data_IF_576205338388
#
_entry.id   IF_576205338388
#
_cell.length_a   1.000
_cell.length_b   1.000
_cell.length_c   1.000
_cell.angle_alpha   90.00
_cell.angle_beta   90.00
_cell.angle_gamma   90.00
#
_symmetry.space_group_name_H-M   'P 1'
#
loop_
_entity.id
_entity.type
_entity.pdbx_description
1 polymer ?
#
# COMPACT_ATOMS: atom_id res chain seq x y z
N UNK A 1 14.03 13.78 19.88
CA UNK A 1 14.60 13.69 18.60
C UNK A 1 16.08 13.54 18.34
N UNK A 2 17.11 14.08 18.86
CA UNK A 2 18.29 13.91 18.35
C UNK A 2 18.83 12.71 18.72
N UNK A 3 18.76 12.11 20.06
CA UNK A 3 19.05 10.39 19.91
C UNK A 3 18.55 9.64 19.12
N UNK A 4 17.19 9.55 18.83
CA UNK A 4 16.66 8.97 17.77
C UNK A 4 17.18 8.80 16.30
N UNK A 5 17.75 9.83 15.62
CA UNK A 5 18.52 10.71 14.81
C UNK A 5 19.41 9.79 14.44
N UNK A 6 20.47 10.14 15.50
CA UNK A 6 21.84 9.24 16.02
C UNK A 6 21.80 8.10 16.06
N UNK A 7 20.78 7.24 16.26
CA UNK A 7 20.40 5.52 15.92
C UNK A 7 20.26 5.20 14.32
N UNK A 8 19.58 6.40 13.96
CA UNK A 8 18.90 6.44 12.57
C UNK A 8 20.39 6.11 12.00
N UNK A 9 21.46 7.11 11.75
CA UNK A 9 22.81 7.30 11.33
C UNK A 9 23.73 6.15 11.52
N UNK A 10 23.93 5.87 13.12
CA UNK A 10 24.62 4.45 13.18
C UNK A 10 24.13 3.16 12.50
N UNK A 11 22.76 3.21 12.18
CA UNK A 11 22.15 1.67 11.43
C UNK A 11 22.34 2.06 10.02
N UNK A 12 22.42 3.30 9.63
CA UNK A 12 23.07 3.35 8.36
C UNK A 12 24.35 3.29 8.16
N UNK A 13 25.32 3.25 9.06
CA UNK A 13 27.01 3.12 8.79
C UNK A 13 26.81 1.63 8.81
N UNK A 14 26.19 1.49 9.89
CA UNK A 14 26.09 -0.41 9.96
C UNK A 14 26.04 -1.20 8.65
N UNK A 15 24.77 -1.07 8.20
CA UNK A 15 24.53 -1.31 6.80
C UNK A 15 25.06 -1.40 5.68
N UNK A 16 25.78 0.04 5.62
CA UNK A 16 26.93 0.50 4.94
C UNK A 16 28.00 -1.02 4.51
N UNK A 17 28.71 -1.12 5.99
CA UNK A 17 29.57 -1.62 6.65
C UNK A 17 28.92 -3.38 5.65
N UNK A 18 28.25 -4.03 6.45
CA UNK A 18 27.55 -5.32 5.58
C UNK A 18 27.55 -5.16 4.36
N UNK A 19 27.26 -4.47 3.62
CA UNK A 19 26.50 -4.45 2.42
C UNK A 19 28.38 -4.47 1.76
N UNK A 20 29.63 -3.94 2.46
CA UNK A 20 31.14 -3.61 1.85
C UNK A 20 31.60 -5.15 1.77
N UNK A 21 30.85 -5.95 3.03
CA UNK A 21 31.32 -7.29 3.44
C UNK A 21 31.23 -8.13 1.98
N UNK A 22 32.66 -8.44 1.73
CA UNK A 22 32.46 -9.91 0.37
C UNK A 22 31.42 -11.28 0.78
N UNK A 23 31.60 -11.34 2.23
CA UNK A 23 30.85 -12.98 2.59
C UNK A 23 28.98 -12.51 2.19
N UNK A 24 28.40 -11.44 2.44
CA UNK A 24 27.42 -11.12 1.95
C UNK A 24 26.71 -11.15 0.54
N UNK A 25 27.57 -11.37 -0.21
CA UNK A 25 27.66 -11.18 -2.24
C UNK A 25 27.56 -12.56 -2.68
N UNK A 26 27.53 -13.48 -1.41
CA UNK A 26 27.16 -14.78 -1.71
C UNK A 26 25.71 -15.21 -1.15
N UNK A 27 25.23 -14.17 -0.54
CA UNK A 27 23.85 -14.55 -0.38
C UNK A 27 22.93 -13.37 -0.78
N UNK A 28 22.09 -14.00 -1.88
CA UNK A 28 21.73 -12.69 -2.74
C UNK A 28 20.42 -12.52 -2.29
N UNK A 29 19.90 -12.88 -1.13
CA UNK A 29 18.57 -12.55 -0.55
C UNK A 29 18.60 -11.50 0.68
N UNK A 30 20.14 -12.22 1.01
CA UNK A 30 20.23 -11.45 2.67
C UNK A 30 20.65 -9.83 2.10
N UNK A 31 21.30 -10.46 0.89
CA UNK A 31 21.91 -9.14 0.33
C UNK A 31 20.80 -8.18 -0.18
N UNK A 32 19.47 -8.55 -0.87
CA UNK A 32 19.01 -7.37 -1.37
C UNK A 32 18.03 -6.98 -0.04
N UNK A 33 18.25 -7.54 1.27
CA UNK A 33 17.39 -7.36 2.44
C UNK A 33 18.15 -6.12 2.88
N UNK A 34 19.53 -6.23 2.96
CA UNK A 34 20.22 -5.10 3.57
C UNK A 34 20.16 -3.72 2.63
N UNK A 35 20.59 -3.90 1.36
CA UNK A 35 20.56 -3.22 0.26
C UNK A 35 19.45 -2.12 0.04
N UNK A 36 18.02 -2.92 0.17
CA UNK A 36 16.94 -2.18 0.46
C UNK A 36 16.43 -1.62 1.60
N UNK A 37 17.00 -1.81 2.90
CA UNK A 37 17.32 -1.03 4.52
C UNK A 37 17.97 -0.37 4.29
N UNK A 38 18.98 -0.52 3.34
CA UNK A 38 19.98 1.04 3.02
C UNK A 38 19.64 1.87 2.15
N UNK A 39 19.13 1.81 1.16
CA UNK A 39 18.45 2.91 0.19
C UNK A 39 17.06 2.80 1.39
N UNK A 40 16.02 2.64 1.82
CA UNK A 40 15.08 3.26 2.22
C UNK A 40 15.68 4.25 3.79
N UNK A 41 16.58 4.00 4.01
CA UNK A 41 17.26 5.52 5.16
C UNK A 41 18.14 6.06 4.42
N UNK A 42 19.09 6.43 3.36
CA UNK A 42 19.64 6.91 2.58
C UNK A 42 18.68 8.32 2.68
N UNK A 43 17.52 8.97 2.46
CA UNK A 43 17.46 10.06 2.33
C UNK A 43 16.73 10.67 3.46
N UNK A 44 16.42 9.77 4.63
CA UNK A 44 16.71 10.06 5.88
C UNK A 44 18.48 10.65 6.37
N UNK A 45 18.94 10.23 6.33
CA UNK A 45 20.44 10.39 6.73
C UNK A 45 21.03 11.61 5.85
N UNK A 46 20.60 11.58 4.71
CA UNK A 46 21.04 12.95 4.15
C UNK A 46 20.67 14.29 4.59
N UNK A 47 19.58 14.21 5.11
CA UNK A 47 18.69 15.39 5.12
C UNK A 47 19.01 15.29 7.14
N UNK A 48 19.57 14.67 7.86
CA UNK A 48 20.42 14.43 8.72
C UNK A 48 21.60 15.09 8.88
N UNK A 49 22.26 14.98 8.14
CA UNK A 49 23.28 15.50 7.64
C UNK A 49 23.42 17.03 7.19
N UNK A 50 22.07 17.03 6.20
CA UNK A 50 22.18 18.36 6.22
C UNK A 50 21.42 19.12 7.42
N UNK A 51 20.72 19.05 8.51
CA UNK A 51 20.44 19.44 10.22
C UNK A 51 21.68 19.81 10.69
N UNK A 52 22.47 19.00 10.77
CA UNK A 52 23.81 18.95 11.59
C UNK A 52 24.77 20.21 10.79
N UNK A 53 24.69 19.93 9.52
CA UNK A 53 25.52 20.98 9.28
C UNK A 53 24.85 22.74 9.01
N UNK A 54 23.73 22.54 9.44
CA UNK A 54 23.00 23.93 9.80
C UNK A 54 23.25 23.94 10.69
N UNK A 55 22.99 23.28 11.59
CA UNK A 55 23.30 23.55 13.12
C UNK A 55 24.91 23.87 13.60
N UNK A 56 25.51 23.42 12.74
CA UNK A 56 27.61 23.68 13.21
C UNK A 56 27.19 25.49 12.59
N UNK A 57 27.03 25.63 11.60
CA UNK A 57 26.16 26.85 10.48
C UNK A 57 26.26 27.76 11.27
N UNK A 58 25.10 27.50 12.07
CA UNK A 58 24.41 28.34 13.18
C UNK A 58 25.43 28.99 14.57
N UNK A 59 26.06 27.72 15.22
CA UNK A 59 27.23 27.69 16.02
C UNK A 59 28.04 28.35 15.90
N UNK A 60 28.66 28.27 14.48
CA UNK A 60 29.82 28.89 14.24
C UNK A 60 29.62 30.40 14.15
N UNK A 61 28.53 30.90 13.09
CA UNK A 61 28.04 32.22 12.91
C UNK A 61 28.21 32.82 13.58
N UNK A 62 26.95 32.15 15.41
CA UNK A 62 27.00 32.83 16.41
C UNK A 62 28.10 33.23 16.52
N UNK A 63 29.28 32.58 16.83
CA UNK A 63 30.27 32.57 17.68
C UNK A 63 31.17 33.72 16.71
N UNK A 64 31.20 34.19 15.45
CA UNK A 64 31.70 35.26 14.57
C UNK A 64 31.16 36.60 14.78
N UNK A 65 29.77 36.27 15.11
CA UNK A 65 28.88 37.43 15.20
C UNK A 65 29.51 38.43 16.52
N UNK A 66 29.83 37.67 17.75
CA UNK A 66 30.31 38.52 18.26
C UNK A 66 32.29 38.96 18.66
N UNK A 67 32.88 38.35 17.51
CA UNK A 67 34.17 39.07 17.18
C UNK A 67 34.28 41.03 16.74
N UNK A 68 35.52 41.08 16.84
CA UNK A 68 35.57 42.61 16.94
C UNK A 68 34.74 43.55 15.63
N UNK A 69 35.13 43.32 14.56
CA UNK A 69 34.90 43.64 13.28
C UNK A 69 33.85 43.53 12.89
N UNK A 70 33.52 44.85 12.11
CA UNK A 70 32.05 44.97 11.92
C UNK A 70 31.51 44.42 10.48
N UNK A 71 32.40 44.05 9.66
CA UNK A 71 31.89 44.18 8.81
C UNK A 71 32.04 41.79 8.42
N UNK A 72 32.63 41.46 8.83
CA UNK A 72 32.64 40.20 9.83
C UNK A 72 31.15 39.76 10.41
N UNK A 73 30.97 40.67 11.51
CA UNK A 73 29.75 41.12 12.25
C UNK A 73 28.77 40.51 11.07
N UNK A 74 28.33 41.89 10.21
CA UNK A 74 27.26 42.12 9.36
C UNK A 74 27.15 40.47 8.44
N UNK A 75 28.23 40.13 8.19
CA UNK A 75 28.48 38.54 7.42
C UNK A 75 27.98 37.63 7.85
N UNK A 76 28.00 37.58 9.22
CA UNK A 76 27.67 36.04 9.99
C UNK A 76 26.44 36.83 10.54
N UNK A 77 26.03 37.81 10.48
CA UNK A 77 24.34 37.90 10.75
C UNK A 77 23.33 37.80 9.92
N UNK A 78 23.71 38.14 8.65
CA UNK A 78 23.37 37.60 7.58
C UNK A 78 23.07 36.26 6.96
N UNK A 79 24.59 35.33 7.57
CA UNK A 79 24.24 33.87 7.33
C UNK A 79 23.48 33.16 8.52
N UNK A 80 23.72 34.06 9.66
CA UNK A 80 22.17 33.19 10.40
C UNK A 80 21.46 33.44 10.38
N UNK A 81 20.55 34.18 9.82
CA UNK A 81 19.64 34.49 8.97
C UNK A 81 19.07 33.38 8.25
N UNK A 82 19.64 33.56 7.29
CA UNK A 82 19.73 32.44 6.05
C UNK A 82 19.37 30.80 6.87
N UNK A 83 20.39 30.73 7.67
CA UNK A 83 20.51 28.99 8.07
C UNK A 83 19.07 28.82 9.14
N UNK A 84 18.89 29.91 10.17
CA UNK A 84 17.75 29.90 10.78
C UNK A 84 16.52 29.61 10.02
N UNK A 85 16.04 30.43 9.42
CA UNK A 85 15.29 30.34 8.02
C UNK A 85 15.16 28.83 7.40
N UNK A 86 16.46 28.53 7.18
CA UNK A 86 16.17 26.97 6.53
C UNK A 86 15.65 25.76 7.75
N UNK A 87 16.31 26.41 8.30
CA UNK A 87 16.57 24.77 9.47
C UNK A 87 15.15 24.38 9.84
N UNK A 88 13.82 25.03 9.72
CA UNK A 88 12.13 24.14 10.11
C UNK A 88 12.21 23.61 8.79
N UNK A 89 12.27 24.00 7.51
CA UNK A 89 11.92 23.15 6.42
C UNK A 89 12.56 21.66 6.38
N UNK A 90 13.94 21.69 7.07
CA UNK A 90 14.82 20.72 6.96
C UNK A 90 14.10 19.63 8.35
N UNK A 91 14.01 20.19 8.94
CA UNK A 91 13.38 19.83 10.35
C UNK A 91 12.08 19.00 9.49
N UNK A 92 11.25 19.39 9.42
CA UNK A 92 10.37 19.17 8.33
C UNK A 92 9.93 17.93 7.56
N UNK A 93 11.11 17.84 7.17
CA UNK A 93 11.49 17.05 5.75
C UNK A 93 11.68 15.92 6.77
N UNK A 94 12.51 15.81 7.50
CA UNK A 94 12.85 14.93 8.58
C UNK A 94 11.73 14.01 9.17
N UNK A 95 10.97 15.02 9.49
CA UNK A 95 9.47 14.49 10.46
C UNK A 95 8.73 13.47 9.32
N UNK A 96 8.41 14.24 8.23
CA UNK A 96 7.91 13.63 6.98
C UNK A 96 8.59 11.77 6.88
N UNK A 97 10.08 12.21 6.57
CA UNK A 97 10.44 10.99 6.56
C UNK A 97 10.48 9.71 7.19
N UNK A 98 10.39 10.29 8.69
CA UNK A 98 10.22 9.79 9.93
C UNK A 98 9.37 8.69 10.08
N UNK A 99 7.47 9.56 9.51
CA UNK A 99 6.52 8.52 9.22
C UNK A 99 6.42 7.20 8.89
N UNK A 100 5.75 6.67 10.17
CA UNK A 100 6.25 5.28 9.63
C UNK A 100 5.18 4.82 7.78
N UNK A 101 5.70 4.03 7.10
CA UNK A 101 5.85 3.66 5.63
C UNK A 101 4.72 2.42 5.64
N UNK A 102 3.46 2.50 5.01
CA UNK A 102 2.31 1.34 5.11
C UNK A 102 3.64 0.72 3.80
N UNK A 103 3.78 -0.62 4.43
CA UNK A 103 4.17 -2.17 3.67
C UNK A 103 3.89 -2.23 2.50
N UNK A 104 2.06 -1.55 2.33
CA UNK A 104 1.61 -1.85 1.18
C UNK A 104 2.26 -1.02 0.02
N UNK A 105 3.00 0.07 0.31
CA UNK A 105 3.13 1.43 -0.68
C UNK A 105 4.07 0.66 -2.12
N UNK A 106 4.82 -0.21 -1.61
CA UNK A 106 5.88 -1.19 -2.53
C UNK A 106 4.98 -1.93 -3.36
N UNK A 107 3.78 -2.52 -3.04
CA UNK A 107 3.03 -3.13 -4.07
C UNK A 107 2.33 -2.62 -5.21
N UNK A 108 2.68 -3.89 -6.25
CA UNK A 108 1.49 -3.41 -7.12
C UNK A 108 -0.32 -3.19 -6.90
N UNK A 109 -0.83 -2.85 -7.51
CA UNK A 109 -2.40 -2.27 -7.55
C UNK A 109 -3.27 -3.05 -8.56
N UNK A 110 -4.03 -3.73 -7.55
CA UNK A 110 -5.45 -4.22 -8.18
C UNK A 110 -6.33 -3.05 -8.51
N UNK A 111 -6.85 -2.58 -9.57
CA UNK A 111 -7.71 -1.25 -9.64
C UNK A 111 -9.02 -2.35 -10.19
N UNK A 112 -9.95 -1.95 -9.48
CA UNK A 112 -11.49 -2.63 -9.87
C UNK A 112 -12.46 -1.10 -10.28
N UNK A 113 -13.16 -0.91 -11.23
CA UNK A 113 -13.65 0.49 -11.18
C UNK A 113 -15.07 -0.58 -11.78
N UNK A 114 -16.32 0.03 -11.59
CA UNK A 114 -17.14 -0.20 -11.17
C UNK A 114 -18.69 0.77 -11.51
N UNK A 115 -19.70 0.69 -13.01
CA UNK A 115 -20.37 1.57 -12.81
C UNK A 115 -21.45 1.55 -11.86
N UNK A 116 -21.81 2.13 -11.27
CA UNK A 116 -22.53 2.62 -9.95
C UNK A 116 -23.91 3.33 -10.70
N UNK A 117 -24.59 4.14 -9.60
CA UNK A 117 -25.47 4.97 -9.88
C UNK A 117 -25.35 5.54 -11.49
N UNK A 118 -26.50 5.70 -12.04
CA UNK A 118 -26.51 6.36 -13.61
C UNK A 118 -26.54 5.66 -14.99
N UNK A 119 -27.05 4.26 -15.03
CA UNK A 119 -26.78 3.65 -15.85
C UNK A 119 -26.28 3.21 -16.98
N UNK A 120 -26.75 4.04 -18.45
CA UNK A 120 -25.37 4.30 -19.80
C UNK A 120 -24.38 4.85 -19.51
N UNK A 121 -24.63 5.93 -18.81
CA UNK A 121 -23.89 7.11 -18.40
C UNK A 121 -22.54 7.12 -17.31
N UNK A 122 -23.15 5.98 -16.47
CA UNK A 122 -21.81 5.35 -15.60
C UNK A 122 -21.17 4.17 -15.95
N UNK A 123 -21.17 3.83 -17.11
CA UNK A 123 -20.65 2.73 -17.54
C UNK A 123 -19.89 3.11 -18.77
N UNK A 124 -19.95 4.30 -19.54
CA UNK A 124 -19.56 5.50 -20.37
C UNK A 124 -18.65 5.87 -19.27
N UNK A 125 -19.09 6.38 -18.33
CA UNK A 125 -17.63 7.16 -17.72
C UNK A 125 -16.51 6.48 -16.94
N UNK A 126 -17.05 5.23 -16.55
CA UNK A 126 -16.45 3.66 -15.94
C UNK A 126 -14.87 3.60 -17.24
N UNK A 127 -15.27 3.76 -17.98
CA UNK A 127 -14.63 3.04 -19.56
C UNK A 127 -13.74 4.77 -19.39
N UNK A 128 -14.05 5.66 -19.50
CA UNK A 128 -13.50 6.80 -19.36
C UNK A 128 -12.23 7.05 -18.48
N UNK A 129 -12.51 6.65 -16.70
CA UNK A 129 -12.11 6.95 -15.99
C UNK A 129 -10.70 5.60 -15.77
N UNK A 130 -10.98 4.58 -16.57
CA UNK A 130 -10.06 3.38 -16.79
C UNK A 130 -9.05 4.21 -17.86
N UNK A 131 -9.20 4.71 -18.71
CA UNK A 131 -8.55 5.18 -19.73
C UNK A 131 -7.71 6.21 -19.07
N UNK A 132 -8.16 7.26 -18.37
CA UNK A 132 -7.54 8.09 -17.57
C UNK A 132 -6.69 7.42 -16.62
N UNK A 133 -6.67 6.37 -15.63
CA UNK A 133 -5.54 5.82 -15.33
C UNK A 133 -4.31 5.05 -15.83
N UNK A 134 -5.35 4.25 -17.04
CA UNK A 134 -3.93 3.69 -17.96
C UNK A 134 -3.07 4.93 -18.58
N UNK A 135 -3.95 6.31 -18.87
CA UNK A 135 -2.40 7.06 -19.37
C UNK A 135 -2.11 7.41 -18.50
N UNK A 136 -2.03 7.97 -17.28
CA UNK A 136 -1.45 7.78 -16.07
C UNK A 136 -0.15 6.86 -15.64
N UNK A 137 -0.38 5.80 -15.64
CA UNK A 137 0.17 4.55 -15.43
C UNK A 137 1.49 4.51 -16.74
N UNK A 138 0.70 4.72 -17.90
CA UNK A 138 1.90 5.07 -18.89
C UNK A 138 2.83 5.94 -18.78
N UNK A 139 2.67 7.33 -18.27
CA UNK A 139 2.99 8.09 -17.81
C UNK A 139 4.38 8.20 -16.70
N UNK A 140 4.05 7.16 -15.95
CA UNK A 140 4.67 6.64 -15.01
C UNK A 140 5.81 5.37 -15.69
N UNK A 141 5.49 4.98 -16.46
CA UNK A 141 5.52 3.53 -16.83
C UNK A 141 5.62 2.54 -16.63
N UNK A 142 4.42 2.34 -15.59
CA UNK A 142 3.88 1.03 -15.22
C UNK A 142 3.13 0.80 -16.12
N UNK A 143 3.15 -0.49 -16.05
CA UNK A 143 2.18 -1.75 -16.95
C UNK A 143 0.80 -2.19 -16.29
N UNK A 144 -0.06 -1.98 -17.26
CA UNK A 144 -1.34 -2.43 -17.22
C UNK A 144 -1.92 -3.28 -17.86
N UNK A 145 -2.39 -4.52 -16.96
CA UNK A 145 -3.34 -5.66 -17.57
C UNK A 145 -4.18 -5.83 -17.06
N UNK A 146 -5.16 -6.16 -18.20
CA UNK A 146 -6.93 -6.46 -18.27
C UNK A 146 -6.69 -7.95 -17.14
N UNK A 147 -7.67 -8.20 -16.15
CA UNK A 147 -8.11 -9.15 -15.73
C UNK A 147 -9.20 -9.68 -16.07
N UNK A 148 -9.62 -9.07 -15.87
CA UNK A 148 -11.47 -9.58 -16.55
C UNK A 148 -12.24 -7.80 -16.24
N UNK A 149 -12.72 -8.13 -17.82
CA UNK A 149 -13.69 -6.77 -18.07
C UNK A 149 -15.51 -7.08 -18.17
N UNK A 150 -15.79 -6.65 -18.02
CA UNK A 150 -17.66 -6.47 -18.47
C UNK A 150 -17.75 -5.19 -19.61
N UNK A 151 -18.19 -5.55 -20.49
CA UNK A 151 -18.96 -4.09 -21.63
C UNK A 151 -20.52 -4.12 -21.47
N UNK A 152 -20.65 -2.64 -21.55
CA UNK A 152 -21.95 -2.30 -21.79
C UNK A 152 -22.16 -2.65 -23.27
N UNK A 153 -23.71 -2.04 -23.27
CA UNK A 153 -24.23 -2.18 -25.22
C UNK A 153 -24.16 -1.35 -25.56
N UNK A 154 -23.55 -0.09 -24.56
CA UNK A 154 -23.24 1.45 -25.38
C UNK A 154 -21.57 1.75 -25.44
N UNK A 155 -20.91 0.54 -25.85
CA UNK A 155 -19.42 0.62 -25.64
C UNK A 155 -18.78 0.96 -24.02
N UNK A 156 -19.42 1.30 -23.15
CA UNK A 156 -18.63 1.70 -21.70
C UNK A 156 -18.72 0.30 -21.11
N UNK A 157 -18.26 0.26 -19.97
CA UNK A 157 -18.14 -0.55 -19.26
C UNK A 157 -18.64 -0.75 -17.89
N UNK A 158 -19.33 -1.82 -17.73
CA UNK A 158 -20.10 -1.82 -16.11
C UNK A 158 -19.25 -2.35 -15.11
N UNK A 159 -17.75 -3.14 -15.55
CA UNK A 159 -16.60 -3.45 -14.66
C UNK A 159 -15.63 -3.72 -15.36
N UNK A 160 -14.61 -3.08 -14.99
CA UNK A 160 -13.43 -3.88 -15.05
C UNK A 160 -12.50 -4.18 -13.84
N UNK A 161 -11.47 -4.95 -13.94
CA UNK A 161 -10.45 -5.41 -12.89
C UNK A 161 -9.26 -5.47 -13.85
N UNK A 162 -8.09 -4.38 -13.69
CA UNK A 162 -6.98 -4.15 -14.18
C UNK A 162 -5.72 -4.80 -12.90
N UNK A 163 -4.92 -5.19 -12.92
CA UNK A 163 -3.36 -4.67 -12.22
C UNK A 163 -2.73 -3.78 -13.17
N UNK A 164 -1.69 -2.71 -12.28
CA UNK A 164 -0.89 -2.16 -12.79
C UNK A 164 0.61 -2.23 -11.90
N UNK A 165 1.69 -2.56 -12.24
CA UNK A 165 2.52 -3.31 -12.19
C UNK A 165 3.77 -2.25 -12.16
N UNK A 166 4.52 -1.67 -11.51
CA UNK A 166 5.52 -0.82 -11.74
C UNK A 166 5.83 -0.68 -10.03
N UNK A 167 6.67 0.94 -10.04
CA UNK A 167 7.65 1.03 -8.70
C UNK A 167 6.43 1.81 -8.11
N UNK A 168 6.58 1.66 -6.72
CA UNK A 168 5.46 2.33 -5.62
C UNK A 168 4.12 2.79 -6.14
N UNK A 169 3.35 2.27 -7.00
CA UNK A 169 2.30 2.26 -7.68
C UNK A 169 1.16 2.38 -6.52
N UNK A 170 1.03 1.60 -5.49
CA UNK A 170 -0.09 1.66 -4.49
C UNK A 170 0.22 3.05 -3.68
N UNK A 171 1.29 3.41 -3.31
CA UNK A 171 1.54 4.45 -2.29
C UNK A 171 0.87 5.92 -3.08
N UNK A 172 0.75 5.70 -4.48
CA UNK A 172 0.32 7.04 -5.74
C UNK A 172 -1.53 6.71 -5.79
N UNK A 173 -1.18 5.26 -5.59
CA UNK A 173 -3.34 5.36 -6.54
C UNK A 173 -4.44 5.15 -5.11
N UNK A 174 -3.53 4.72 -3.60
CA UNK A 174 -4.50 3.95 -2.76
C UNK A 174 -5.38 5.17 -2.09
N UNK A 175 -5.21 6.75 -2.78
CA UNK A 175 -6.07 7.91 -2.66
C UNK A 175 -6.82 7.72 -3.72
N UNK A 176 -6.98 6.92 -4.51
CA UNK A 176 -8.16 6.97 -5.75
C UNK A 176 -9.29 6.06 -5.09
N UNK A 177 -9.35 5.28 -4.18
CA UNK A 177 -10.30 4.25 -3.40
C UNK A 177 -11.62 5.39 -3.16
N UNK A 178 -12.78 5.08 -3.73
CA UNK A 178 -14.00 5.52 -3.79
C UNK A 178 -15.30 6.29 -4.70
N UNK A 179 -16.14 6.45 -4.03
CA UNK A 179 -17.04 7.37 -5.32
C UNK A 179 -16.62 8.67 -6.17
N UNK A 180 -16.67 8.50 -7.66
CA UNK A 180 -16.28 8.87 -8.19
C UNK A 180 -17.85 9.58 -9.03
N UNK A 181 -18.21 10.95 -8.86
CA UNK A 181 -19.16 11.46 -9.37
C UNK A 181 -19.00 12.80 -10.53
N UNK A 182 -19.63 12.41 -11.54
CA UNK A 182 -19.62 13.00 -12.64
C UNK A 182 -20.63 13.72 -13.08
N UNK A 183 -20.60 14.91 -13.57
CA UNK A 183 -21.51 15.63 -13.99
C UNK A 183 -21.31 16.35 -15.70
N UNK A 184 -22.85 15.99 -16.15
CA UNK A 184 -21.92 16.17 -17.80
C UNK A 184 -23.23 15.56 -18.41
N UNK A 185 -23.93 16.66 -19.64
CA UNK A 185 -24.78 16.00 -20.45
C UNK A 185 -24.25 14.87 -21.51
N UNK A 186 -24.88 13.95 -20.75
CA UNK A 186 -24.75 12.32 -21.29
C UNK A 186 -24.75 12.18 -22.94
N UNK A 187 -24.06 11.93 -23.73
CA UNK A 187 -24.43 11.80 -25.25
C UNK A 187 -25.02 10.84 -25.49
N UNK A 188 -26.17 10.17 -24.41
CA UNK A 188 -27.95 9.50 -25.10
C UNK A 188 -28.80 10.25 -24.38
N UNK A 189 -28.29 12.07 -23.68
CA UNK A 189 -29.27 13.09 -23.47
C UNK A 189 -29.82 13.98 -24.38
N UNK A 190 -31.05 13.51 -25.09
CA UNK A 190 -31.14 14.29 -26.49
C UNK A 190 -31.88 16.16 -25.89
N UNK A 191 -32.06 16.40 -24.63
CA UNK A 191 -32.69 17.37 -24.35
C UNK A 191 -31.92 19.06 -23.57
N UNK A 192 -30.33 17.85 -23.38
CA UNK A 192 -29.24 18.44 -23.16
C UNK A 192 -29.19 19.26 -21.96
N UNK A 193 -29.71 18.26 -20.78
CA UNK A 193 -30.11 18.08 -19.47
C UNK A 193 -28.59 17.52 -18.71
N UNK A 194 -28.15 18.22 -17.98
CA UNK A 194 -27.01 18.40 -17.03
C UNK A 194 -27.25 16.63 -16.17
N UNK A 195 -26.60 15.12 -16.48
CA UNK A 195 -27.03 14.25 -15.74
C UNK A 195 -26.07 13.90 -14.72
N UNK A 196 -26.36 13.60 -13.63
CA UNK A 196 -25.16 13.56 -12.39
C UNK A 196 -25.32 11.76 -12.39
N UNK A 197 -24.00 11.13 -12.59
CA UNK A 197 -23.73 9.39 -12.51
C UNK A 197 -23.09 9.51 -11.81
N UNK A 198 -22.56 8.40 -10.61
CA UNK A 198 -21.69 7.58 -10.56
C UNK A 198 -20.90 6.45 -10.75
N UNK A 199 -19.37 6.47 -10.41
CA UNK A 199 -18.93 5.38 -10.23
C UNK A 199 -17.65 4.93 -9.07
N UNK A 200 -17.80 3.53 -8.84
CA UNK A 200 -17.26 3.30 -7.84
C UNK A 200 -15.63 2.94 -8.34
N UNK A 201 -14.52 3.39 -7.41
CA UNK A 201 -13.55 3.12 -7.58
C UNK A 201 -12.84 1.93 -6.55
N UNK A 202 -12.41 0.67 -6.62
CA UNK A 202 -11.56 0.09 -5.26
C UNK A 202 -9.84 -0.08 -5.95
N UNK A 203 -8.96 0.21 -5.01
CA UNK A 203 -7.56 0.08 -5.09
C UNK A 203 -7.37 -0.91 -3.81
N UNK A 204 -6.77 -1.73 -4.88
CA UNK A 204 -6.46 -2.47 -3.75
C UNK A 204 -4.64 -3.17 -3.76
N UNK A 205 -4.09 -3.59 -2.76
CA UNK A 205 -2.73 -4.11 -3.16
C UNK A 205 -2.61 -5.38 -3.44
N UNK A 206 -1.84 -5.80 -4.16
CA UNK A 206 -1.56 -7.34 -5.10
C UNK A 206 -1.60 -8.31 -3.64
N UNK A 207 -2.25 -9.19 -3.55
CA UNK A 207 -2.38 -9.99 -2.62
C UNK A 207 -0.73 -11.09 -2.88
N UNK A 208 -0.05 -11.11 -1.53
CA UNK A 208 0.79 -12.24 -1.67
C UNK A 208 0.35 -13.76 -1.17
N UNK A 209 1.15 -14.85 -2.34
CA UNK A 209 0.86 -16.12 -2.63
C UNK A 209 0.88 -16.13 -0.90
N UNK A 210 -0.28 -17.35 -0.66
CA UNK A 210 0.02 -17.51 0.85
C UNK A 210 0.88 -18.75 1.49
N UNK A 211 1.82 -18.52 1.92
CA UNK A 211 2.90 -19.98 2.49
C UNK A 211 2.48 -20.41 3.90
N UNK A 212 2.18 -21.44 3.71
CA UNK A 212 1.74 -22.29 4.77
C UNK A 212 2.44 -22.76 5.35
N UNK A 213 4.05 -22.14 6.64
CA UNK A 213 4.82 -23.33 7.18
C UNK A 213 4.38 -24.10 8.03
N UNK A 214 4.06 -25.01 8.16
CA UNK A 214 3.97 -26.35 9.57
C UNK A 214 4.99 -26.26 10.51
N UNK A 215 5.42 -25.83 10.99
CA UNK A 215 6.42 -26.46 12.10
C UNK A 215 5.99 -27.51 12.90
N UNK A 216 6.83 -28.18 13.14
CA UNK A 216 6.79 -29.44 14.01
C UNK A 216 6.39 -29.75 15.44
N UNK A 217 6.93 -28.46 16.09
CA UNK A 217 6.87 -28.05 17.55
C UNK A 217 5.03 -27.79 17.42
N UNK A 218 4.17 -26.81 16.54
CA UNK A 218 2.87 -26.68 16.29
C UNK A 218 1.86 -27.83 16.21
N UNK A 219 2.32 -28.76 16.32
CA UNK A 219 1.66 -30.54 15.93
C UNK A 219 1.57 -31.06 16.98
N UNK A 220 0.55 -31.42 17.31
CA UNK A 220 0.36 -32.29 18.28
C UNK A 220 -0.09 -34.23 17.44
N UNK A 221 0.26 -35.01 17.52
CA UNK A 221 -0.14 -36.24 16.66
C UNK A 221 -0.61 -37.41 17.59
N UNK A 222 -1.88 -37.80 17.80
CA UNK A 222 -2.29 -38.74 18.57
C UNK A 222 -2.13 -40.09 17.56
N UNK A 223 -2.11 -41.29 17.90
CA UNK A 223 -2.28 -42.29 17.23
C UNK A 223 -3.33 -43.12 18.32
N UNK A 224 -4.26 -44.20 17.38
CA UNK A 224 -5.30 -44.47 18.10
C UNK A 224 -5.75 -45.75 16.85
N UNK A 225 -6.56 -46.94 17.52
CA UNK A 225 -7.15 -47.76 16.69
C UNK A 225 -7.86 -47.40 15.48
N UNK A 226 -8.01 -48.08 14.03
CA UNK A 226 -8.81 -47.42 13.12
C UNK A 226 -10.28 -48.30 14.00
N UNK A 227 -11.32 -47.53 13.06
CA UNK A 227 -12.88 -47.61 13.27
C UNK A 227 -12.98 -48.56 12.21
N UNK A 228 -13.69 -49.94 12.06
CA UNK A 228 -14.38 -50.83 10.86
C UNK A 228 -14.88 -51.92 11.32
N UNK A 229 -15.93 -52.62 10.66
CA UNK A 229 -15.91 -53.57 10.74
C UNK A 229 -14.52 -54.96 11.16
N UNK A 230 -14.80 -55.11 12.11
CA UNK A 230 -13.57 -55.67 13.16
C UNK A 230 -12.73 -57.13 12.94
N UNK A 231 -11.48 -57.10 13.35
CA UNK A 231 -10.34 -58.44 12.55
C UNK A 231 -9.51 -57.67 13.72
N UNK A 232 -8.28 -58.56 14.05
CA UNK A 232 -7.57 -58.75 15.44
C UNK A 232 -6.70 -57.09 14.61
N UNK A 233 -6.12 -56.82 13.56
CA UNK A 233 -5.47 -55.95 13.03
C UNK A 233 -6.24 -54.37 13.34
N UNK A 234 -7.49 -54.54 13.50
CA UNK A 234 -8.07 -52.99 13.80
C UNK A 234 -7.94 -52.77 15.25
N UNK A 235 -8.14 -54.19 16.10
CA UNK A 235 -8.21 -53.69 17.80
C UNK A 235 -7.14 -53.71 18.08
N UNK A 236 -6.27 -53.99 17.48
CA UNK A 236 -4.60 -54.24 18.29
C UNK A 236 -3.97 -53.51 17.55
N UNK A 237 -3.70 -53.17 16.16
CA UNK A 237 -2.62 -51.96 15.85
C UNK A 237 -3.24 -50.45 15.58
N UNK A 238 -2.44 -49.24 16.67
CA UNK A 238 -2.74 -47.97 16.45
C UNK A 238 -2.45 -47.61 15.12
N UNK A 239 -2.87 -48.16 14.10
CA UNK A 239 -2.78 -47.73 12.41
C UNK A 239 -3.48 -46.17 12.13
N UNK A 240 -4.33 -45.56 12.88
CA UNK A 240 -5.04 -44.23 12.76
C UNK A 240 -4.23 -43.22 13.55
N UNK A 241 -4.07 -41.80 12.99
CA UNK A 241 -3.40 -41.03 13.13
C UNK A 241 -4.29 -39.79 13.07
N UNK A 242 -4.56 -39.15 14.42
CA UNK A 242 -4.98 -38.05 15.02
C UNK A 242 -3.87 -36.64 14.56
N UNK A 243 -3.94 -35.94 14.16
CA UNK A 243 -3.27 -34.77 13.76
C UNK A 243 -3.61 -33.46 14.10
N UNK A 244 -3.22 -32.57 15.08
CA UNK A 244 -3.67 -31.36 15.83
C UNK A 244 -3.11 -30.12 15.88
N UNK A 245 -3.37 -29.28 14.89
CA UNK A 245 -2.61 -27.85 14.85
C UNK A 245 -2.95 -27.34 16.23
N UNK A 246 -1.99 -27.25 17.05
CA UNK A 246 -2.52 -26.44 18.37
C UNK A 246 -2.64 -24.43 18.33
N UNK A 247 -1.68 -24.23 17.23
CA UNK A 247 -2.36 -22.74 16.87
C UNK A 247 -3.62 -22.53 16.50
N UNK A 248 -4.20 -23.23 15.77
CA UNK A 248 -5.50 -22.81 14.75
C UNK A 248 -6.69 -23.79 15.25
N UNK A 249 -6.59 -24.98 16.36
CA UNK A 249 -7.36 -26.24 17.12
C UNK A 249 -7.47 -26.97 15.74
N UNK A 250 -7.19 -26.74 14.42
CA UNK A 250 -7.66 -27.64 13.67
C UNK A 250 -7.05 -29.51 13.26
N UNK A 251 -8.24 -29.91 13.88
CA UNK A 251 -7.82 -31.41 13.70
C UNK A 251 -7.98 -32.31 12.19
N UNK A 252 -7.20 -33.12 11.99
CA UNK A 252 -7.27 -34.11 10.98
C UNK A 252 -7.35 -35.40 11.64
N UNK A 253 -7.71 -36.08 11.21
CA UNK A 253 -8.32 -37.99 11.09
C UNK A 253 -7.93 -38.55 10.05
N UNK A 254 -6.94 -39.61 9.81
CA UNK A 254 -6.76 -39.88 9.28
C UNK A 254 -6.25 -41.65 9.51
N UNK A 255 -7.32 -42.72 9.17
CA UNK A 255 -7.19 -44.08 9.65
C UNK A 255 -7.04 -45.06 8.10
N UNK A 256 -7.26 -44.84 6.99
CA UNK A 256 -7.49 -45.32 5.30
C UNK A 256 -6.63 -46.37 5.12
N UNK A 257 -5.46 -46.21 5.84
CA UNK A 257 -3.96 -47.02 5.29
C UNK A 257 -4.04 -47.91 6.64
N UNK A 258 -3.52 -49.06 6.37
CA UNK A 258 -3.16 -50.49 7.29
C UNK A 258 -1.45 -49.67 8.08
N UNK A 259 -0.74 -48.63 7.15
CA UNK A 259 0.51 -48.27 7.68
C UNK A 259 0.15 -46.40 8.33
N UNK A 260 0.61 -46.77 9.72
CA UNK A 260 0.77 -45.58 10.55
C UNK A 260 1.37 -44.37 9.72
N UNK A 261 2.67 -45.13 9.16
CA UNK A 261 3.30 -43.92 8.42
C UNK A 261 2.66 -42.97 7.62
N UNK A 262 2.35 -43.70 6.43
CA UNK A 262 1.23 -43.61 5.39
C UNK A 262 -0.11 -42.61 5.87
N UNK A 263 -0.65 -43.47 6.99
CA UNK A 263 -1.91 -41.99 7.53
C UNK A 263 -1.20 -41.08 8.22
N UNK A 264 -0.33 -40.69 8.63
CA UNK A 264 0.76 -39.29 9.22
C UNK A 264 0.45 -38.72 8.14
N UNK A 265 1.76 -39.04 6.62
CA UNK A 265 1.90 -38.57 5.55
C UNK A 265 0.34 -38.04 4.77
N UNK A 266 -0.50 -39.05 4.96
CA UNK A 266 -1.49 -38.68 4.28
C UNK A 266 -2.74 -37.13 5.33
N UNK A 267 -2.40 -37.33 6.12
CA UNK A 267 -3.09 -36.64 7.16
C UNK A 267 -2.56 -35.07 7.72
N UNK A 268 -0.92 -35.25 6.78
CA UNK A 268 -0.33 -33.72 6.96
C UNK A 268 -0.80 -33.02 5.85
N UNK A 269 -0.84 -33.69 4.45
CA UNK A 269 -1.16 -32.86 2.92
C UNK A 269 -2.75 -32.35 3.43
N UNK A 270 -3.69 -33.47 4.27
CA UNK A 270 -5.20 -32.58 4.70
C UNK A 270 -4.86 -31.63 5.31
N UNK A 271 -4.31 -31.63 6.30
CA UNK A 271 -3.88 -30.37 7.30
C UNK A 271 -3.40 -28.89 6.46
N UNK A 272 -2.44 -29.62 5.89
CA UNK A 272 -1.94 -28.40 4.81
C UNK A 272 -2.71 -27.80 4.38
N UNK A 273 -3.59 -28.12 3.36
CA UNK A 273 -4.53 -27.86 2.56
C UNK A 273 -5.45 -26.90 3.16
N UNK A 274 -6.25 -27.58 4.36
CA UNK A 274 -7.08 -26.85 5.49
C UNK A 274 -6.76 -25.71 5.79
N UNK A 275 -5.19 -25.59 6.26
CA UNK A 275 -4.75 -24.38 6.94
C UNK A 275 -4.86 -23.83 5.05
N UNK A 276 -3.83 -23.99 4.15
CA UNK A 276 -3.92 -23.00 3.21
C UNK A 276 -5.37 -22.06 2.85
N UNK A 277 -6.42 -23.37 2.65
CA UNK A 277 -7.81 -22.58 2.77
C UNK A 277 -8.20 -21.83 3.90
N UNK A 278 -8.14 -22.09 5.38
CA UNK A 278 -8.43 -20.97 6.20
C UNK A 278 -7.48 -19.72 5.94
N UNK A 279 -6.37 -19.74 5.60
CA UNK A 279 -5.30 -18.37 5.24
C UNK A 279 -6.05 -17.90 3.87
N UNK A 280 -6.27 -18.36 3.19
CA UNK A 280 -7.04 -17.61 1.57
C UNK A 280 -8.48 -17.39 2.08
N UNK A 281 -9.25 -17.55 2.83
CA UNK A 281 -10.66 -17.22 3.44
C UNK A 281 -10.03 -15.77 4.20
N UNK A 282 -9.00 -15.95 4.99
CA UNK A 282 -9.38 -14.86 5.99
C UNK A 282 -8.73 -13.62 5.15
N UNK A 283 -7.85 -14.02 4.23
CA UNK A 283 -7.39 -12.94 3.18
C UNK A 283 -8.23 -12.67 2.45
N UNK A 284 -9.51 -13.25 1.55
CA UNK A 284 -10.46 -12.50 0.77
C UNK A 284 -11.57 -12.20 1.49
N UNK A 285 -11.40 -12.44 2.75
CA UNK A 285 -12.87 -11.67 3.75
C UNK A 285 -11.79 -10.51 4.34
N UNK A 286 -10.53 -10.49 4.32
CA UNK A 286 -9.96 -8.79 4.58
C UNK A 286 -9.96 -8.30 3.80
N UNK A 287 -9.79 -8.44 2.47
CA UNK A 287 -9.83 -7.64 0.87
C UNK A 287 -11.43 -7.16 0.87
N UNK A 288 -12.36 -8.10 0.62
CA UNK A 288 -13.50 -8.25 0.86
C UNK A 288 -14.00 -6.73 1.92
N UNK A 289 -13.11 -6.85 3.02
CA UNK A 289 -14.20 -5.37 3.98
C UNK A 289 -13.18 -4.37 3.53
N UNK A 290 -12.20 -3.96 3.43
CA UNK A 290 -11.10 -3.36 2.98
C UNK A 290 -12.37 -2.52 1.54
N UNK A 291 -12.29 -3.84 0.26
CA UNK A 291 -13.17 -2.99 -0.60
C UNK A 291 -14.68 -2.30 -0.36
N UNK A 292 -15.18 -2.96 0.51
CA UNK A 292 -17.03 -2.40 1.51
C UNK A 292 -16.35 -1.31 1.64
N UNK A 293 -15.21 -0.63 2.97
CA UNK A 293 -15.37 0.16 3.07
C UNK A 293 -14.83 1.44 2.20
N UNK A 294 -14.07 1.30 1.60
CA UNK A 294 -13.94 2.15 -0.17
C UNK A 294 -14.53 2.28 -0.78
N UNK A 295 -15.59 1.64 -0.90
CA UNK A 295 -16.97 1.33 -2.36
C UNK A 295 -18.30 2.26 -1.49
N UNK A 296 -18.41 2.07 -0.09
CA UNK A 296 -19.54 2.31 0.83
C UNK A 296 -20.90 1.65 -0.09
N UNK A 297 -22.15 2.23 -0.46
CA UNK A 297 -23.02 2.12 -0.77
C UNK A 297 -23.05 2.38 -2.10
N UNK A 298 -21.55 2.84 -2.90
CA UNK A 298 -21.95 3.70 -4.52
C UNK A 298 -22.64 4.28 -4.75
N UNK A 299 -23.65 5.40 -3.30
CA UNK A 299 -24.31 6.33 -3.91
C UNK A 299 -23.15 7.95 -4.17
N UNK A 300 -24.21 8.08 -4.85
CA UNK A 300 -23.77 9.42 -5.40
C UNK A 300 -23.34 11.10 -4.48
N UNK A 301 -24.33 10.57 -3.01
CA UNK A 301 -23.40 11.47 -1.99
C UNK A 301 -22.35 10.98 -1.29
N UNK A 302 -21.86 9.67 -1.29
CA UNK A 302 -20.32 9.19 -0.84
C UNK A 302 -18.99 9.85 -1.66
N UNK A 303 -19.40 10.85 -2.37
CA UNK A 303 -18.23 11.02 -3.61
C UNK A 303 -17.45 11.76 -3.03
N UNK A 304 -16.04 10.90 -3.37
CA UNK A 304 -14.74 11.49 -2.78
C UNK A 304 -14.42 12.55 -3.66
N UNK A 305 -14.82 12.80 -4.84
CA UNK A 305 -14.37 13.33 -5.84
C UNK A 305 -15.70 13.57 -6.84
N UNK A 306 -15.59 14.80 -7.52
CA UNK A 306 -16.27 15.45 -8.95
C UNK A 306 -15.70 15.92 -10.19
N UNK A 307 -16.19 15.26 -10.93
CA UNK A 307 -15.61 15.85 -12.39
C UNK A 307 -16.83 16.69 -13.16
N UNK A 308 -16.67 18.15 -13.24
CA UNK A 308 -17.94 18.75 -13.51
C UNK A 308 -17.29 19.18 -15.32
N UNK A 309 -17.84 18.55 -16.10
CA UNK A 309 -17.12 18.47 -17.54
C UNK A 309 -17.81 20.31 -18.22
N UNK A 310 -18.81 20.87 -17.58
CA UNK A 310 -19.32 22.28 -18.07
C UNK A 310 -18.50 23.03 -17.91
N UNK A 311 -18.33 22.79 -16.57
CA UNK A 311 -17.21 23.71 -16.18
C UNK A 311 -15.36 23.68 -16.27
N UNK A 312 -14.98 22.34 -16.91
CA UNK A 312 -14.04 21.84 -16.92
C UNK A 312 -13.13 21.94 -15.45
N UNK A 313 -13.47 21.18 -14.70
CA UNK A 313 -13.67 21.43 -13.12
C UNK A 313 -13.35 20.10 -12.38
N UNK A 314 -12.10 19.82 -12.33
CA UNK A 314 -12.20 18.85 -10.55
C UNK A 314 -12.28 19.23 -9.30
N UNK A 315 -12.67 18.41 -8.22
CA UNK A 315 -12.91 18.84 -7.34
C UNK A 315 -12.96 17.59 -6.25
N UNK A 316 -11.89 17.65 -5.56
CA UNK A 316 -11.40 16.70 -4.36
C UNK A 316 -12.44 16.98 -3.38
N UNK A 317 -13.73 16.09 -2.49
CA UNK A 317 -13.96 16.94 -1.79
C UNK A 317 -12.98 16.67 -0.61
N UNK A 318 -12.43 15.43 -0.12
CA UNK A 318 -11.56 15.41 1.05
C UNK A 318 -10.93 16.26 1.59
N UNK A 319 -10.28 17.17 0.41
CA UNK A 319 -8.94 18.03 0.88
C UNK A 319 -9.38 19.46 0.25
N UNK A 320 -10.71 19.77 0.00
CA UNK A 320 -11.34 20.57 -0.39
C UNK A 320 -10.56 21.51 -2.05
N UNK A 321 -9.77 20.25 -2.57
CA UNK A 321 -9.03 20.42 -3.98
C UNK A 321 -9.77 20.90 -5.33
N UNK A 322 -9.65 21.55 -5.89
CA UNK A 322 -10.37 22.49 -6.76
C UNK A 322 -9.41 22.94 -8.26
N UNK A 323 -9.53 22.02 -8.99
CA UNK A 323 -8.71 22.00 -10.70
C UNK A 323 -9.34 22.36 -11.48
N UNK A 324 -9.33 23.61 -12.24
CA UNK A 324 -9.93 23.69 -13.48
C UNK A 324 -9.35 23.49 -15.02
N UNK A 325 -8.43 22.26 -15.08
CA UNK A 325 -7.68 21.65 -16.18
C UNK A 325 -8.82 20.28 -16.37
N UNK A 326 -9.83 19.44 -15.91
CA UNK A 326 -10.56 18.85 -16.29
C UNK A 326 -9.91 17.48 -17.35
N UNK A 327 -10.04 18.16 -18.08
CA UNK A 327 -9.21 17.52 -19.74
C UNK A 327 -8.14 17.30 -19.98
N UNK A 328 -7.06 17.66 -19.05
CA UNK A 328 -5.85 17.28 -19.01
C UNK A 328 -5.72 16.21 -17.85
N UNK A 329 -5.96 16.14 -16.64
CA UNK A 329 -6.97 15.20 -15.85
C UNK A 329 -7.15 13.85 -16.74
N UNK A 330 -8.27 14.21 -17.34
CA UNK A 330 -8.78 12.76 -18.15
C UNK A 330 -8.03 12.03 -19.21
N UNK A 331 -6.39 12.83 -19.37
CA UNK A 331 -5.47 12.52 -20.11
C UNK A 331 -4.59 12.22 -19.92
N UNK A 332 -4.21 11.65 -18.39
CA UNK A 332 -4.04 11.15 -17.07
C UNK A 332 -2.80 12.05 -16.36
N UNK A 333 -3.00 13.31 -16.51
CA UNK A 333 -2.13 14.69 -16.02
C UNK A 333 -3.06 14.50 -14.52
N UNK A 334 -2.69 13.53 -13.79
CA UNK A 334 -3.20 13.36 -12.43
C UNK A 334 -2.53 13.17 -11.20
N UNK A 335 -0.78 14.17 -11.50
CA UNK A 335 -0.34 14.02 -10.83
C UNK A 335 -0.46 15.11 -9.51
N UNK A 336 -0.74 16.59 -9.91
CA UNK A 336 -1.29 17.36 -8.87
C UNK A 336 -2.45 17.03 -7.55
N UNK A 337 -3.16 16.41 -8.56
CA UNK A 337 -4.25 15.09 -7.29
C UNK A 337 -3.61 14.74 -5.91
N UNK A 338 -2.85 13.58 -6.94
CA UNK A 338 -2.22 12.87 -6.05
C UNK A 338 -0.92 13.32 -5.34
N UNK A 339 -0.22 14.27 -5.53
CA UNK A 339 0.78 14.93 -4.49
C UNK A 339 0.17 15.45 -3.45
N UNK A 340 -1.34 16.52 -3.74
CA UNK A 340 -2.00 17.05 -2.88
C UNK A 340 -2.48 16.04 -1.85
N UNK A 341 -2.99 14.94 -2.04
CA UNK A 341 -3.62 13.78 -1.57
C UNK A 341 -2.50 13.15 -0.74
N UNK A 342 -0.93 13.09 -0.98
CA UNK A 342 0.11 12.57 -0.05
C UNK A 342 0.29 13.22 1.05
N UNK A 343 -0.06 14.98 0.24
CA UNK A 343 0.60 16.14 1.16
C UNK A 343 -0.40 15.74 2.48
N UNK A 344 -1.71 15.84 1.92
CA UNK A 344 -2.55 16.00 3.43
C UNK A 344 -2.59 14.92 4.19
N UNK A 345 -2.66 13.72 3.99
CA UNK A 345 -2.47 12.31 4.60
C UNK A 345 -1.15 12.51 5.80
N UNK A 346 0.42 13.00 5.26
CA UNK A 346 1.37 13.15 5.96
C UNK A 346 1.17 14.09 6.98
N UNK A 347 0.28 15.34 6.74
CA UNK A 347 0.34 16.15 7.24
C UNK A 347 -0.56 16.09 8.70
N UNK A 348 -1.65 14.94 8.25
CA UNK A 348 -2.87 14.28 9.14
C UNK A 348 -2.48 13.57 10.38
N UNK A 349 -1.52 12.66 9.57
CA UNK A 349 -0.34 11.62 10.12
C UNK A 349 0.70 12.21 11.27
N UNK A 350 1.28 13.35 10.99
CA UNK A 350 2.12 14.44 11.49
C UNK A 350 1.29 14.83 12.65
N UNK A 351 0.33 15.57 12.71
CA UNK A 351 -0.54 15.87 13.51
C UNK A 351 -1.44 15.29 14.60
N UNK A 352 -1.46 13.62 14.49
CA UNK A 352 -1.93 12.42 15.28
C UNK A 352 -0.32 11.71 16.23
N UNK A 353 0.60 11.77 15.33
CA UNK A 353 1.89 11.44 15.82
C UNK A 353 2.44 12.45 17.43
N UNK A 354 1.89 14.00 16.70
CA UNK A 354 2.21 15.00 17.58
C UNK A 354 1.14 15.06 18.92
N UNK A 355 -0.15 14.56 19.01
CA UNK A 355 -0.65 14.55 20.07
C UNK A 355 -0.59 13.06 20.78
N UNK A 356 0.18 12.40 20.47
CA UNK A 356 0.37 10.72 21.06
C UNK A 356 1.41 11.11 21.97
N UNK A 357 2.63 12.34 21.94
CA UNK A 357 4.17 12.46 22.36
C UNK A 357 3.42 12.75 23.32
#
# INVERSE_FOLDING_TARGET
MLERLTQIEARYDDLSRQLADPALVSDQQQYQKIAKQHRDLEPVVDNIRELKRIEQGIHDAKSMANEPDADMRAMAEEELAQLEAARPAVEERIRVLLLPKDPNDEKNVILEIRAGTGGDEASLFAAELFRMYTRFAELHRWKVEVLSMSESGVRGMKEVIAIIEGDRVFSQLKYEGGVHRVQRVPQTETQGRVHTSAVTVAVLPEAEDVDVKVEAKDLRIDTFCSSGPGGQSVNTTYSAVRITHIPTGTVVSCQDEKSQIKNREKGMRVLRARLYEMEMEKQQTALAKERKQMVGTGDRSEKIRTYNFPQNRLTDHRIGLTIHQLSEVMEGKLQAVVDALIAHDQAERLKTDAATV
#
